data_IF_468374704206
#
_entry.id   IF_468374704206
#
_cell.length_a   1.000
_cell.length_b   1.000
_cell.length_c   1.000
_cell.angle_alpha   90.00
_cell.angle_beta   90.00
_cell.angle_gamma   90.00
#
_symmetry.space_group_name_H-M   'P 1'
#
loop_
_entity.id
_entity.type
_entity.pdbx_description
1 polymer ?
#
# COMPACT_ATOMS: atom_id res chain seq x y z
N UNK A 1 -7.03 17.28 5.43
CA UNK A 1 -7.05 17.14 4.08
C UNK A 1 -5.64 16.29 3.43
N UNK A 2 -5.74 14.75 3.26
CA UNK A 2 -4.33 14.39 3.27
C UNK A 2 -4.43 13.49 2.29
N UNK A 3 -5.33 13.43 1.10
CA UNK A 3 -4.61 13.07 -0.08
C UNK A 3 -4.30 13.76 -0.66
N UNK A 4 -3.02 13.32 -1.10
CA UNK A 4 -2.12 14.51 -1.69
C UNK A 4 -2.19 13.84 -3.43
N UNK A 5 -2.05 12.26 -3.35
CA UNK A 5 -1.89 11.82 -4.72
C UNK A 5 -3.23 11.37 -4.63
N UNK A 6 -4.26 11.57 -5.92
CA UNK A 6 -5.10 10.95 -6.23
C UNK A 6 -5.33 9.44 -7.20
N UNK A 7 -5.56 8.67 -6.51
CA UNK A 7 -5.37 7.26 -7.98
C UNK A 7 -6.64 7.15 -8.19
N UNK A 8 -7.29 6.91 -9.41
CA UNK A 8 -8.28 6.48 -10.10
C UNK A 8 -8.44 4.83 -9.45
N UNK A 9 -10.18 5.12 -9.68
CA UNK A 9 -10.53 3.48 -9.97
C UNK A 9 -9.95 2.74 -11.07
N UNK A 10 -9.49 3.07 -12.35
CA UNK A 10 -8.82 2.06 -13.23
C UNK A 10 -7.93 1.79 -13.16
N UNK A 11 -6.56 2.87 -12.44
CA UNK A 11 -5.66 2.62 -12.42
C UNK A 11 -5.57 1.65 -10.85
N UNK A 12 -5.83 1.49 -9.83
CA UNK A 12 -6.28 1.27 -8.83
C UNK A 12 -6.41 -0.36 -8.69
N UNK A 13 -7.89 -1.03 -9.85
CA UNK A 13 -7.93 -2.41 -10.64
C UNK A 13 -6.55 -2.39 -10.97
N UNK A 14 -6.14 -2.14 -11.88
CA UNK A 14 -4.77 -2.30 -12.31
C UNK A 14 -3.63 -2.80 -11.16
N UNK A 15 -3.79 -2.10 -10.48
CA UNK A 15 -2.28 -2.04 -9.84
C UNK A 15 -2.45 -3.66 -8.89
N UNK A 16 -4.09 -3.45 -8.35
CA UNK A 16 -4.35 -4.78 -7.81
C UNK A 16 -4.11 -6.05 -8.76
N UNK A 17 -4.18 -6.43 -9.76
CA UNK A 17 -3.61 -7.52 -10.33
C UNK A 17 -2.41 -8.31 -10.42
N UNK A 18 -1.96 -7.24 -9.71
CA UNK A 18 -0.46 -7.78 -9.34
C UNK A 18 -0.64 -8.63 -7.84
N UNK A 19 -1.57 -9.02 -7.58
CA UNK A 19 -1.97 -9.18 -6.03
C UNK A 19 -2.98 -9.81 -6.48
N UNK A 20 -2.59 -10.97 -4.96
CA UNK A 20 -3.66 -12.31 -4.96
C UNK A 20 -4.53 -11.81 -3.46
N UNK A 21 -5.52 -10.85 -4.15
CA UNK A 21 -6.92 -10.29 -3.50
C UNK A 21 -7.90 -10.16 -3.83
N UNK A 22 -8.42 -10.28 -5.12
CA UNK A 22 -9.54 -9.91 -5.34
C UNK A 22 -9.25 -8.83 -6.63
N UNK A 23 -10.58 -8.29 -6.95
CA UNK A 23 -11.33 -7.21 -7.85
C UNK A 23 -11.44 -6.28 -6.92
N UNK A 24 -11.08 -5.40 -7.17
CA UNK A 24 -12.01 -3.38 -6.50
C UNK A 24 -13.08 -3.39 -6.71
N UNK A 25 -13.75 -3.04 -5.21
CA UNK A 25 -15.37 -3.16 -4.78
C UNK A 25 -15.38 -1.76 -4.46
N UNK A 26 -14.42 -1.19 -4.02
CA UNK A 26 -14.22 0.62 -3.49
C UNK A 26 -12.97 0.73 -3.12
N UNK A 27 -12.48 2.18 -3.14
CA UNK A 27 -11.47 2.85 -2.37
C UNK A 27 -12.04 3.91 -1.68
N UNK A 28 -11.70 4.50 -0.96
CA UNK A 28 -11.75 5.59 0.39
C UNK A 28 -10.71 5.97 0.76
N UNK A 29 -10.51 7.65 0.04
CA UNK A 29 -9.06 8.09 0.63
C UNK A 29 -9.47 8.39 2.12
N UNK A 30 -8.19 8.53 3.12
CA UNK A 30 -8.04 8.64 4.73
C UNK A 30 -7.47 10.08 4.60
N UNK A 31 -8.37 10.48 5.17
CA UNK A 31 -7.98 12.12 4.91
C UNK A 31 -7.22 12.72 6.41
N UNK A 32 -7.00 11.60 6.62
CA UNK A 32 -6.32 11.74 8.70
C UNK A 32 -5.06 11.59 8.56
N UNK A 33 -4.36 11.57 7.33
CA UNK A 33 -2.59 10.93 6.82
C UNK A 33 -1.95 12.72 7.51
N UNK A 34 -1.16 12.41 7.69
CA UNK A 34 0.00 14.00 8.04
C UNK A 34 1.55 13.75 6.67
N UNK A 35 1.75 12.65 6.12
CA UNK A 35 2.64 12.55 5.39
C UNK A 35 2.96 11.86 4.22
N UNK A 36 1.57 10.58 3.76
CA UNK A 36 1.14 9.89 3.03
C UNK A 36 -0.07 9.96 2.51
N UNK A 37 0.16 9.56 1.42
CA UNK A 37 -1.95 9.08 0.74
C UNK A 37 -2.35 8.17 0.95
N UNK A 38 -2.99 8.01 2.00
CA UNK A 38 -3.77 6.39 2.26
C UNK A 38 -5.24 6.10 2.03
N UNK A 39 -5.30 4.77 1.43
CA UNK A 39 -6.67 4.97 1.15
C UNK A 39 -7.26 3.08 1.79
N UNK A 40 -8.17 3.45 2.17
CA UNK A 40 -8.93 2.37 2.76
C UNK A 40 -9.65 1.39 1.38
N UNK A 41 -9.21 -0.07 0.96
CA UNK A 41 -9.50 -0.03 -0.22
C UNK A 41 -10.35 -1.85 0.34
N UNK A 42 -11.37 -1.74 -0.41
CA UNK A 42 -12.48 -2.96 -0.36
C UNK A 42 -12.30 -3.98 -1.75
N UNK A 43 -12.01 -5.08 -1.61
CA UNK A 43 -11.80 -6.23 -2.79
C UNK A 43 -12.74 -7.51 -2.48
N UNK A 44 -13.20 -7.93 -3.28
CA UNK A 44 -13.64 -9.16 -3.07
C UNK A 44 -13.16 -10.20 -2.39
N UNK A 45 -12.22 -10.56 -2.34
CA UNK A 45 -11.36 -11.07 -0.79
C UNK A 45 -11.01 -10.58 0.33
N UNK A 46 -11.25 -9.25 0.45
CA UNK A 46 -11.27 -8.44 1.85
C UNK A 46 -11.01 -7.12 1.75
N UNK A 47 -10.36 -6.19 2.93
CA UNK A 47 -9.83 -5.35 3.12
C UNK A 47 -8.55 -4.78 3.61
N UNK A 48 -8.55 -3.71 2.62
CA UNK A 48 -6.66 -2.97 2.86
C UNK A 48 -6.54 -2.13 2.72
N UNK A 49 -5.00 -1.75 3.22
CA UNK A 49 -4.81 -0.06 3.65
C UNK A 49 -3.52 -0.09 2.26
N UNK A 50 -4.00 1.03 0.75
CA UNK A 50 -3.00 1.07 -0.09
C UNK A 50 -2.70 2.23 0.54
N UNK A 51 -0.66 2.34 0.87
CA UNK A 51 -0.30 3.85 0.86
C UNK A 51 0.38 4.11 0.07
N UNK A 52 0.83 5.39 -0.34
CA UNK A 52 1.15 6.14 -1.31
C UNK A 52 2.21 7.08 -0.81
N UNK A 53 3.89 6.77 -0.32
CA UNK A 53 4.35 7.34 0.01
C UNK A 53 4.78 8.44 -0.84
N UNK A 54 4.85 9.78 -0.23
CA UNK A 54 4.96 11.42 -0.94
C UNK A 54 6.69 11.46 -0.05
N UNK A 55 6.91 13.09 -0.72
CA UNK A 55 8.19 13.78 -1.22
C UNK A 55 8.64 13.22 -0.10
N UNK A 56 8.36 12.64 1.19
CA UNK A 56 9.09 13.00 2.71
C UNK A 56 10.50 11.33 3.03
N UNK A 57 9.80 10.21 2.10
CA UNK A 57 10.39 9.13 2.62
C UNK A 57 10.83 8.81 0.92
N UNK A 58 12.42 8.65 1.09
CA UNK A 58 13.55 8.77 -0.20
C UNK A 58 13.26 6.93 -0.59
N UNK A 59 12.88 6.81 -1.80
CA UNK A 59 12.57 5.30 -1.88
C UNK A 59 13.69 4.20 -1.91
N UNK A 60 14.81 4.60 -2.29
CA UNK A 60 15.63 3.95 -1.64
C UNK A 60 15.91 3.27 0.15
N UNK A 61 15.07 3.81 0.78
CA UNK A 61 14.84 3.72 2.53
C UNK A 61 13.88 2.69 2.47
N UNK A 62 12.37 2.51 1.46
CA UNK A 62 11.96 1.60 1.92
C UNK A 62 11.82 0.19 1.72
N UNK A 63 12.84 -0.25 1.00
CA UNK A 63 13.80 -2.25 1.24
C UNK A 63 14.37 -1.92 2.85
N UNK A 64 14.69 -1.22 3.55
CA UNK A 64 14.71 -0.91 4.71
C UNK A 64 13.86 -1.20 5.47
N UNK A 65 12.74 -0.37 5.60
CA UNK A 65 11.51 -0.55 5.64
C UNK A 65 10.24 -1.52 6.13
N UNK A 66 10.40 -1.88 4.95
CA UNK A 66 9.66 -3.46 4.55
C UNK A 66 10.63 -4.55 5.42
N UNK A 67 11.99 -4.42 5.17
CA UNK A 67 12.84 -5.61 5.74
C UNK A 67 12.56 -5.61 7.32
N UNK A 68 12.50 -4.71 8.33
CA UNK A 68 12.37 -4.39 9.45
C UNK A 68 10.85 -4.76 10.11
N UNK A 69 10.04 -4.22 9.50
CA UNK A 69 8.48 -4.86 9.29
C UNK A 69 8.48 -6.28 8.98
N UNK A 70 9.16 -7.14 8.29
CA UNK A 70 8.87 -8.25 8.07
C UNK A 70 9.91 -8.96 9.67
N UNK A 71 10.79 -8.53 9.86
CA UNK A 71 11.70 -8.43 11.20
C UNK A 71 11.20 -8.72 12.06
N UNK A 72 10.00 -8.07 12.15
CA UNK A 72 9.25 -7.58 13.51
C UNK A 72 8.12 -8.48 13.60
N UNK A 73 7.53 -8.72 12.04
CA UNK A 73 6.05 -9.62 12.66
C UNK A 73 6.91 -11.14 12.77
N UNK A 74 7.63 -11.80 12.00
CA UNK A 74 8.43 -13.17 12.29
C UNK A 74 8.73 -12.95 13.70
N UNK A 75 8.89 -12.00 14.50
CA UNK A 75 8.71 -11.86 15.43
C UNK A 75 7.71 -11.90 16.90
N UNK A 76 6.24 -11.78 16.03
CA UNK A 76 5.28 -11.58 16.73
C UNK A 76 4.90 -10.62 17.11
N UNK A 77 5.61 -9.46 16.59
CA UNK A 77 4.83 -8.02 17.07
C UNK A 77 3.96 -7.84 16.58
N UNK A 78 2.84 -6.79 16.90
CA UNK A 78 1.56 -6.21 16.33
C UNK A 78 2.27 -5.37 15.29
N UNK A 79 2.55 -5.68 14.15
CA UNK A 79 3.69 -4.57 12.82
C UNK A 79 2.58 -5.34 11.77
N UNK A 80 1.89 -3.74 11.09
CA UNK A 80 0.85 -4.65 9.68
C UNK A 80 2.05 -4.67 8.82
N UNK A 81 1.99 -6.32 8.40
CA UNK A 81 2.92 -6.57 6.79
C UNK A 81 2.58 -6.01 5.66
N UNK A 82 3.42 -5.71 4.89
CA UNK A 82 3.17 -5.05 3.57
C UNK A 82 3.08 -6.78 2.89
N UNK A 83 1.86 -6.32 1.86
CA UNK A 83 1.30 -7.59 0.99
C UNK A 83 2.46 -7.78 0.12
N UNK A 84 2.68 -8.73 -0.14
CA UNK A 84 3.61 -9.32 -1.54
C UNK A 84 2.94 -9.55 -2.58
N UNK A 85 2.95 -8.61 -4.14
CA UNK A 85 2.33 -9.59 -5.28
C UNK A 85 2.33 -10.84 -5.72
N UNK A 86 1.71 -11.52 -6.56
CA UNK A 86 2.35 -12.58 -7.42
C UNK A 86 3.91 -12.86 -7.39
N UNK A 87 4.78 -11.86 -7.36
CA UNK A 87 6.21 -12.16 -7.97
C UNK A 87 7.35 -12.09 -6.63
N UNK A 88 6.81 -11.90 -5.32
CA UNK A 88 6.70 -11.63 -3.86
C UNK A 88 7.46 -10.07 -3.65
N UNK A 89 7.19 -9.04 -4.66
CA UNK A 89 7.80 -7.61 -4.49
C UNK A 89 6.15 -7.16 -3.95
N UNK A 90 7.09 -6.09 -2.84
CA UNK A 90 5.76 -5.07 -1.60
C UNK A 90 5.88 -3.67 -2.08
N UNK A 91 6.86 -3.68 -2.67
CA UNK A 91 7.16 -1.64 -3.38
C UNK A 91 7.28 -2.10 -4.31
N UNK A 92 5.63 -1.11 -5.23
CA UNK A 92 5.65 -0.82 -6.66
C UNK A 92 5.75 0.68 -6.87
N UNK A 93 5.24 0.93 -8.00
CA UNK A 93 5.21 2.37 -8.09
C UNK A 93 3.66 2.62 -8.83
N UNK A 94 2.74 3.64 -8.24
CA UNK A 94 1.48 3.76 -8.57
C UNK A 94 1.38 5.22 -8.83
N UNK A 95 0.97 5.92 -9.65
CA UNK A 95 0.68 7.29 -9.90
C UNK A 95 1.86 8.55 -9.59
N UNK A 96 3.37 7.82 -10.11
CA UNK A 96 4.58 8.34 -9.87
C UNK A 96 4.81 8.29 -8.18
N UNK A 97 4.12 7.31 -7.76
CA UNK A 97 4.68 7.16 -5.86
C UNK A 97 5.16 5.27 -6.18
N UNK A 98 5.90 5.44 -5.14
CA UNK A 98 6.38 4.60 -4.46
C UNK A 98 4.63 3.70 -3.52
N UNK A 99 4.21 2.55 -3.73
CA UNK A 99 3.43 2.55 -2.88
C UNK A 99 3.20 0.86 -2.61
N UNK A 100 2.49 0.95 -1.54
CA UNK A 100 2.66 -0.69 -1.11
C UNK A 100 0.93 -0.75 -0.19
N UNK A 101 0.78 -2.42 -0.49
CA UNK A 101 -0.66 -2.66 0.13
C UNK A 101 -0.41 -3.32 1.08
N UNK A 102 -1.37 -2.96 2.36
CA UNK A 102 -1.18 -3.60 3.44
C UNK A 102 -2.33 -4.02 4.51
N UNK A 103 -2.04 -5.11 4.90
CA UNK A 103 -3.42 -6.05 5.36
C UNK A 103 -4.03 -5.82 6.34
#
# INVERSE_FOLDING_TARGET
MAVYTQVSAEALGAFLEKFDVGELVSAKGIAEGVENSNYLVDTTEGRFILTLYEKRVAADDLPYFMALLDHLAAKGLPVPPAIKDRAGVEIHELEGRPACLIK
#
